data_IF_931882348478
#
_entry.id   IF_931882348478
#
_cell.length_a   1.000
_cell.length_b   1.000
_cell.length_c   1.000
_cell.angle_alpha   90.00
_cell.angle_beta   90.00
_cell.angle_gamma   90.00
#
_symmetry.space_group_name_H-M   'P 1'
#
loop_
_entity.id
_entity.type
_entity.pdbx_description
1 polymer ?
#
# COMPACT_ATOMS: atom_id res chain seq x y z
N UNK A 1 -21.86 -13.36 -6.60
CA UNK A 1 -21.01 -13.34 -5.32
C UNK A 1 -19.55 -13.62 -5.78
N UNK A 2 -18.95 -13.45 -5.64
CA UNK A 2 -17.48 -13.18 -5.96
C UNK A 2 -16.87 -14.58 -6.30
N UNK A 3 -16.75 -15.16 -7.06
CA UNK A 3 -15.76 -16.66 -7.10
C UNK A 3 -14.66 -16.49 -6.79
N UNK A 4 -13.96 -15.38 -7.30
CA UNK A 4 -12.37 -14.99 -6.33
C UNK A 4 -12.40 -15.30 -5.07
N UNK A 5 -13.06 -14.79 -4.32
CA UNK A 5 -13.00 -14.34 -3.12
C UNK A 5 -13.48 -15.87 -2.48
N UNK A 6 -14.73 -16.53 -2.62
CA UNK A 6 -14.55 -17.91 -1.74
C UNK A 6 -13.40 -18.93 -2.34
N UNK A 7 -12.56 -18.76 -3.28
CA UNK A 7 -10.99 -19.08 -3.62
C UNK A 7 -10.45 -19.06 -2.27
N UNK A 8 -10.78 -18.23 -2.16
CA UNK A 8 -9.60 -17.18 -1.33
C UNK A 8 -9.66 -17.50 -0.28
N UNK A 9 -10.82 -17.79 0.18
CA UNK A 9 -11.66 -17.70 1.91
C UNK A 9 -10.84 -19.34 1.67
N UNK A 10 -11.34 -20.98 0.82
CA UNK A 10 -10.54 -22.04 1.10
C UNK A 10 -9.14 -21.90 0.85
N UNK A 11 -8.57 -21.41 -0.07
CA UNK A 11 -6.67 -21.74 0.12
C UNK A 11 -6.32 -20.78 1.69
N UNK A 12 -6.89 -20.01 2.34
CA UNK A 12 -6.78 -19.27 3.76
C UNK A 12 -7.01 -20.27 4.50
N UNK A 13 -7.84 -20.98 4.40
CA UNK A 13 -7.89 -22.15 5.55
C UNK A 13 -6.25 -22.77 5.92
N UNK A 14 -5.78 -23.23 4.84
CA UNK A 14 -4.75 -23.84 4.59
C UNK A 14 -3.64 -23.17 4.82
N UNK A 15 -3.49 -21.92 4.54
CA UNK A 15 -2.39 -20.83 4.78
C UNK A 15 -2.72 -20.60 6.50
N UNK A 16 -3.88 -20.43 7.21
CA UNK A 16 -3.77 -19.71 8.60
C UNK A 16 -3.70 -21.22 9.38
N UNK A 17 -3.25 -22.27 8.83
CA UNK A 17 -2.91 -23.38 9.50
C UNK A 17 -1.61 -23.35 9.49
N UNK A 18 -1.09 -22.91 8.73
CA UNK A 18 0.65 -22.94 8.43
C UNK A 18 1.24 -21.86 9.26
N UNK A 19 0.25 -20.59 9.50
CA UNK A 19 0.63 -19.42 9.66
C UNK A 19 0.92 -20.08 11.59
N UNK A 20 0.46 -20.47 11.89
CA UNK A 20 -0.32 -21.14 13.51
C UNK A 20 1.19 -21.76 13.78
N UNK A 21 1.29 -22.68 13.18
CA UNK A 21 3.13 -22.76 13.28
C UNK A 21 4.55 -22.50 13.56
N UNK A 22 4.10 -21.10 12.24
CA UNK A 22 5.29 -20.18 11.78
C UNK A 22 5.28 -18.80 12.68
N UNK A 23 6.90 -18.62 13.55
CA UNK A 23 6.86 -17.58 13.87
C UNK A 23 6.32 -16.17 13.09
N UNK A 24 5.69 -15.12 14.06
CA UNK A 24 5.62 -13.68 13.20
C UNK A 24 5.63 -13.26 11.89
N UNK A 25 6.99 -13.27 11.64
CA UNK A 25 7.84 -12.59 10.53
C UNK A 25 7.29 -13.80 9.41
N UNK A 26 7.56 -14.79 9.44
CA UNK A 26 6.83 -15.76 8.34
C UNK A 26 6.22 -15.38 7.95
N UNK A 27 4.55 -15.44 8.72
CA UNK A 27 3.27 -15.39 8.53
C UNK A 27 3.28 -14.51 7.40
N UNK A 28 2.51 -15.15 6.13
CA UNK A 28 1.73 -14.62 4.97
C UNK A 28 0.51 -14.14 5.29
N UNK A 29 -0.17 -12.87 4.63
CA UNK A 29 -1.21 -12.65 4.70
C UNK A 29 -2.18 -12.78 3.71
N UNK A 30 -3.77 -12.96 3.66
CA UNK A 30 -4.47 -12.88 2.66
C UNK A 30 -3.84 -12.20 1.36
N UNK A 31 -3.77 -10.99 1.25
CA UNK A 31 -2.80 -10.23 0.04
C UNK A 31 -1.87 -10.59 -0.82
N UNK A 32 -1.09 -11.60 0.17
CA UNK A 32 -0.01 -12.17 -0.85
C UNK A 32 -0.86 -13.64 -1.87
N UNK A 33 -1.84 -13.70 -1.45
CA UNK A 33 -2.17 -15.10 -3.13
C UNK A 33 -2.32 -14.24 -3.88
N UNK A 34 -2.03 -14.36 -4.91
CA UNK A 34 -2.23 -13.65 -6.22
C UNK A 34 -2.73 -14.42 -6.89
N UNK A 35 -3.45 -14.20 -8.24
CA UNK A 35 -4.18 -14.91 -9.25
C UNK A 35 -3.69 -14.48 -10.07
N UNK A 36 -2.81 -15.92 -11.35
CA UNK A 36 -2.54 -15.42 -12.84
C UNK A 36 -3.63 -15.71 -13.83
N UNK A 37 -3.72 -15.28 -15.00
CA UNK A 37 -4.16 -15.68 -16.25
C UNK A 37 -3.47 -16.51 -17.24
N UNK A 38 -4.23 -16.89 -17.64
CA UNK A 38 -3.26 -17.71 -19.35
C UNK A 38 -2.86 -16.94 -19.65
N UNK A 39 -3.17 -15.84 -20.23
CA UNK A 39 -2.92 -14.55 -21.04
C UNK A 39 -1.22 -13.68 -19.91
N UNK A 40 -1.22 -14.03 -19.13
CA UNK A 40 -0.19 -13.11 -18.49
C UNK A 40 0.54 -14.47 -17.25
N UNK A 41 0.76 -15.94 -17.63
CA UNK A 41 1.71 -16.57 -16.74
C UNK A 41 3.07 -15.85 -16.15
N UNK A 42 3.13 -16.46 -14.88
CA UNK A 42 4.58 -16.42 -14.40
C UNK A 42 5.52 -16.61 -15.32
N UNK A 43 6.72 -15.60 -14.88
CA UNK A 43 7.84 -15.77 -16.23
C UNK A 43 8.78 -17.40 -15.81
N UNK A 44 9.07 -18.02 -16.46
CA UNK A 44 9.84 -19.43 -16.64
C UNK A 44 11.21 -19.18 -16.77
N UNK A 45 11.98 -19.83 -16.04
CA UNK A 45 13.29 -20.32 -16.74
C UNK A 45 13.27 -21.36 -17.92
N UNK A 46 14.15 -21.68 -18.65
CA UNK A 46 14.51 -22.89 -19.55
C UNK A 46 14.28 -23.98 -18.48
N UNK A 47 14.35 -24.53 -17.55
CA UNK A 47 14.20 -25.65 -16.40
C UNK A 47 12.77 -25.37 -16.27
N UNK A 48 11.87 -25.09 -16.31
CA UNK A 48 10.49 -24.66 -16.21
C UNK A 48 10.31 -24.10 -15.07
N UNK A 49 10.94 -23.75 -14.08
CA UNK A 49 11.19 -22.77 -12.70
C UNK A 49 10.88 -21.58 -12.61
N UNK A 50 9.72 -21.51 -11.87
CA UNK A 50 9.21 -19.66 -11.85
C UNK A 50 10.40 -18.72 -11.40
N UNK A 51 10.67 -17.66 -12.32
CA UNK A 51 11.30 -16.69 -12.43
C UNK A 51 10.89 -15.72 -11.20
N UNK A 52 11.12 -15.52 -9.54
CA UNK A 52 10.43 -14.61 -8.89
C UNK A 52 10.80 -13.38 -9.54
N UNK A 53 12.14 -13.25 -9.33
CA UNK A 53 12.88 -11.54 -9.56
C UNK A 53 12.25 -11.11 -10.94
N UNK A 54 12.00 -11.84 -12.19
CA UNK A 54 11.41 -11.63 -13.24
C UNK A 54 10.02 -11.29 -13.21
N UNK A 55 9.54 -11.91 -12.48
CA UNK A 55 7.41 -12.14 -12.73
C UNK A 55 7.35 -10.90 -11.69
N UNK A 56 7.59 -9.34 -12.71
CA UNK A 56 6.88 -8.19 -12.18
C UNK A 56 5.37 -8.27 -12.19
N UNK A 57 4.59 -8.62 -10.99
CA UNK A 57 3.09 -8.49 -11.08
C UNK A 57 2.91 -7.35 -10.33
N UNK A 58 2.68 -6.08 -11.90
CA UNK A 58 2.26 -4.88 -11.84
C UNK A 58 0.92 -5.49 -11.39
N UNK A 59 0.20 -5.52 -10.22
CA UNK A 59 -1.34 -5.89 -9.82
C UNK A 59 -1.11 -4.69 -10.54
N UNK A 60 -2.22 -4.66 -11.63
CA UNK A 60 -3.79 -4.79 -11.80
C UNK A 60 -4.25 -4.92 -10.84
N UNK A 61 -4.33 -4.06 -9.85
CA UNK A 61 -5.97 -4.01 -9.06
C UNK A 61 -6.47 -2.98 -9.85
N UNK A 62 -7.63 -3.63 -10.98
CA UNK A 62 -8.61 -3.42 -11.68
C UNK A 62 -9.58 -3.33 -10.65
N UNK A 63 -9.30 -3.53 -9.29
CA UNK A 63 -10.85 -2.93 -8.72
C UNK A 63 -9.95 -1.61 -8.49
N UNK A 64 -10.27 -0.68 -9.51
CA UNK A 64 -10.27 0.85 -9.46
C UNK A 64 -10.00 1.50 -8.08
N UNK A 65 -8.83 1.25 -7.19
CA UNK A 65 -8.57 1.99 -6.46
C UNK A 65 -8.22 3.70 -6.43
N UNK A 66 -9.29 4.50 -6.39
CA UNK A 66 -9.04 6.02 -6.73
C UNK A 66 -7.67 6.49 -6.19
N UNK A 67 -6.89 6.62 -7.10
CA UNK A 67 -5.97 7.29 -7.18
C UNK A 67 -5.87 8.74 -6.49
N UNK A 68 -6.18 9.47 -5.58
CA UNK A 68 -6.09 10.85 -5.71
C UNK A 68 -5.24 12.24 -6.53
N UNK A 69 -4.26 11.22 -6.62
CA UNK A 69 -2.68 11.94 -7.09
C UNK A 69 -2.34 13.33 -7.04
N UNK A 70 -2.24 14.22 -7.23
CA UNK A 70 -1.72 15.75 -6.81
C UNK A 70 -3.39 16.27 -6.62
N UNK A 71 -4.07 16.53 -5.14
CA UNK A 71 -5.11 16.87 -4.76
C UNK A 71 -4.80 17.82 -3.60
N UNK A 72 -5.47 19.01 -3.54
CA UNK A 72 -5.44 19.73 -2.32
C UNK A 72 -6.82 19.68 -1.35
N UNK A 73 -7.53 18.74 -1.53
CA UNK A 73 -9.01 18.39 -0.75
C UNK A 73 -8.62 17.04 0.26
N UNK A 74 -8.20 17.78 1.59
CA UNK A 74 -7.82 17.22 2.60
C UNK A 74 -8.51 15.76 3.20
N UNK A 75 -9.80 15.92 2.46
CA UNK A 75 -11.34 14.72 2.84
C UNK A 75 -10.44 13.29 1.66
N UNK A 76 -10.14 14.08 0.34
CA UNK A 76 -9.71 12.57 -0.57
C UNK A 76 -8.47 12.09 -0.35
N UNK A 77 -7.49 13.15 0.70
CA UNK A 77 -6.22 11.97 0.63
C UNK A 77 -6.52 11.68 2.11
N UNK A 78 -7.35 11.63 3.65
CA UNK A 78 -7.73 11.09 4.28
C UNK A 78 -8.26 9.92 4.12
N UNK A 79 -9.49 9.97 3.20
CA UNK A 79 -9.88 8.57 2.94
C UNK A 79 -8.51 7.66 2.05
N UNK A 80 -7.74 8.61 1.13
CA UNK A 80 -6.76 7.67 0.59
C UNK A 80 -5.57 6.98 1.68
N UNK A 81 -5.63 7.76 2.65
CA UNK A 81 -4.18 7.49 3.73
C UNK A 81 -5.20 6.20 4.75
N UNK A 82 -6.60 6.20 4.59
CA UNK A 82 -7.07 5.02 5.83
C UNK A 82 -7.12 4.16 5.46
N UNK A 83 -7.79 3.67 3.77
CA UNK A 83 -8.30 2.34 3.47
C UNK A 83 -6.76 1.45 3.35
N UNK A 84 -5.49 2.31 2.92
CA UNK A 84 -4.36 1.53 2.62
C UNK A 84 -3.92 0.84 4.05
N UNK A 85 -3.70 1.96 4.97
CA UNK A 85 -2.80 1.54 6.35
C UNK A 85 -4.18 0.37 6.95
N UNK A 86 -5.31 0.34 7.16
CA UNK A 86 -6.20 -0.60 7.49
C UNK A 86 -5.99 -1.70 6.79
N UNK A 87 -6.02 -1.71 5.45
CA UNK A 87 -5.85 -2.73 4.73
C UNK A 87 -4.35 -3.51 4.92
N UNK A 88 -3.83 -2.54 5.37
CA UNK A 88 -1.78 -3.20 5.55
C UNK A 88 -1.74 -4.01 6.91
N UNK A 89 -2.88 -3.54 7.79
CA UNK A 89 -2.36 -3.96 8.96
C UNK A 89 -3.42 -5.14 8.88
N UNK A 90 -4.46 -5.56 7.91
CA UNK A 90 -5.62 -6.41 8.07
C UNK A 90 -6.23 -6.07 9.27
N UNK A 91 -6.66 -5.02 9.21
CA UNK A 91 -8.06 -4.48 10.17
C UNK A 91 -9.22 -3.93 9.49
N UNK A 92 -9.97 -4.82 8.91
CA UNK A 92 -11.44 -4.24 8.12
C UNK A 92 -12.32 -3.78 9.06
N UNK A 93 -12.44 -3.92 9.94
CA UNK A 93 -13.32 -3.65 10.90
C UNK A 93 -13.12 -2.55 11.51
N UNK A 94 -12.37 -1.56 12.06
CA UNK A 94 -11.89 -0.72 12.85
C UNK A 94 -11.71 0.76 12.26
N UNK A 95 -12.75 1.37 12.22
CA UNK A 95 -12.27 2.82 11.64
C UNK A 95 -11.58 3.05 12.24
N UNK A 96 -10.20 3.26 11.56
CA UNK A 96 -9.04 4.55 11.96
C UNK A 96 -9.37 5.66 12.25
N UNK A 97 -9.52 6.05 13.47
CA UNK A 97 -9.98 7.95 13.93
C UNK A 97 -8.49 8.33 13.29
N UNK A 98 -9.00 9.65 13.03
CA UNK A 98 -8.03 10.85 12.30
C UNK A 98 -6.85 11.06 13.05
N UNK A 99 -7.16 11.38 14.86
CA UNK A 99 -6.15 11.75 15.73
C UNK A 99 -4.83 10.10 16.29
N UNK A 100 -6.14 8.67 15.61
CA UNK A 100 -5.41 7.65 16.17
C UNK A 100 -4.04 7.47 15.63
N UNK A 101 -2.72 7.27 16.50
CA UNK A 101 -1.26 6.71 16.21
C UNK A 101 -1.39 5.29 15.59
N UNK A 102 -0.68 5.28 14.60
CA UNK A 102 -1.40 3.54 13.87
C UNK A 102 0.03 2.71 13.99
N UNK A 103 1.33 3.44 14.90
CA UNK A 103 1.97 2.95 15.43
C UNK A 103 2.12 2.07 17.09
N UNK A 104 1.19 2.84 17.78
CA UNK A 104 0.20 2.03 19.29
C UNK A 104 -0.35 1.43 18.41
N UNK A 105 -1.28 1.29 16.91
CA UNK A 105 -1.94 0.60 16.94
C UNK A 105 -1.31 -0.98 16.37
N UNK A 106 -0.21 -1.07 15.99
CA UNK A 106 0.94 -2.34 15.34
C UNK A 106 1.42 -2.14 14.40
N UNK A 107 1.16 -1.16 13.49
CA UNK A 107 1.57 -0.76 12.22
C UNK A 107 3.39 -1.06 12.54
N UNK A 108 3.89 -2.02 11.64
CA UNK A 108 5.76 -2.13 12.23
C UNK A 108 6.17 -1.69 10.49
N UNK A 109 7.30 -1.69 10.43
CA UNK A 109 8.62 -1.29 9.92
C UNK A 109 8.30 -1.68 8.30
N UNK A 110 8.09 -2.67 7.95
CA UNK A 110 7.84 -3.31 6.83
C UNK A 110 6.30 -3.20 6.45
N UNK A 111 5.22 -2.92 7.07
CA UNK A 111 4.09 -2.16 7.17
C UNK A 111 4.33 -1.09 6.66
N UNK A 112 4.97 0.14 7.19
CA UNK A 112 5.58 1.07 6.76
C UNK A 112 6.21 1.51 5.35
N UNK A 113 6.90 0.19 4.97
CA UNK A 113 7.60 0.47 3.49
C UNK A 113 6.53 0.35 2.72
N UNK A 114 5.90 -0.90 2.67
CA UNK A 114 4.58 -1.72 1.74
C UNK A 114 3.67 0.05 1.72
N UNK A 115 3.29 1.03 3.04
CA UNK A 115 2.48 1.77 2.87
C UNK A 115 3.23 3.03 1.98
N UNK A 116 4.44 3.40 2.34
CA UNK A 116 5.19 4.45 1.45
C UNK A 116 5.28 4.04 0.30
N UNK A 117 5.39 2.83 -0.41
CA UNK A 117 5.24 2.30 -1.79
C UNK A 117 3.64 2.97 -2.38
N UNK A 118 2.81 2.14 -1.92
CA UNK A 118 0.91 3.03 -2.31
C UNK A 118 0.93 4.14 -1.99
N UNK A 119 1.62 4.93 -0.68
CA UNK A 119 1.68 6.38 -0.96
C UNK A 119 2.43 7.19 -1.71
N UNK A 120 3.23 6.68 -2.49
CA UNK A 120 4.22 7.11 -3.77
C UNK A 120 3.60 7.19 -4.55
N UNK A 121 2.79 6.51 -4.82
CA UNK A 121 2.33 6.00 -6.56
C UNK A 121 0.67 6.57 -6.38
N UNK A 122 0.28 6.59 -4.97
CA UNK A 122 -0.98 6.82 -5.60
C UNK A 122 -1.34 8.55 -5.01
N UNK A 123 -0.44 9.28 -4.45
CA UNK A 123 -0.44 11.10 -3.83
C UNK A 123 0.65 11.44 -5.51
N UNK A 124 1.28 10.88 -5.92
CA UNK A 124 1.98 11.25 -7.10
C UNK A 124 3.11 12.22 -6.57
N UNK A 125 3.54 11.42 -5.45
CA UNK A 125 4.22 12.05 -4.48
C UNK A 125 5.58 11.38 -4.72
N UNK A 126 6.79 11.61 -5.68
CA UNK A 126 7.84 10.58 -5.72
C UNK A 126 8.87 10.45 -4.00
N UNK A 127 9.01 11.74 -3.63
CA UNK A 127 9.62 12.25 -2.71
C UNK A 127 9.13 11.64 -1.28
N UNK A 128 8.02 11.05 -1.45
CA UNK A 128 7.60 10.52 -0.05
C UNK A 128 8.19 9.47 1.29
N UNK A 129 8.83 9.56 2.22
CA UNK A 129 9.79 8.65 2.14
C UNK A 129 9.22 8.14 3.94
N UNK A 130 9.56 6.63 3.79
CA UNK A 130 9.48 5.96 4.90
C UNK A 130 9.12 6.59 7.17
N UNK A 131 10.18 7.74 6.68
CA UNK A 131 10.37 8.86 7.86
C UNK A 131 9.00 9.92 7.71
N UNK A 132 8.78 10.13 6.66
CA UNK A 132 7.26 10.87 7.38
C UNK A 132 6.05 9.76 7.91
N UNK A 133 5.94 8.29 7.48
CA UNK A 133 4.90 8.06 8.21
C UNK A 133 5.12 7.54 9.92
N UNK A 134 6.36 7.84 10.27
CA UNK A 134 6.88 7.87 11.39
C UNK A 134 6.74 8.93 12.14
N UNK A 135 7.21 9.88 11.54
CA UNK A 135 6.88 11.41 12.25
C UNK A 135 5.80 11.75 12.08
N UNK A 136 4.97 11.56 11.30
CA UNK A 136 3.54 11.88 11.46
C UNK A 136 2.76 10.50 11.30
N UNK A 137 2.40 10.45 12.62
CA UNK A 137 1.87 8.95 12.91
C UNK A 137 0.33 8.83 12.72
N UNK A 138 -0.38 9.90 12.57
CA UNK A 138 -1.67 10.30 12.58
C UNK A 138 -2.09 10.65 11.16
N UNK A 139 -2.96 10.19 11.03
CA UNK A 139 -4.04 10.81 9.29
C UNK A 139 -3.91 12.48 9.72
N UNK A 140 -4.06 12.79 10.44
CA UNK A 140 -4.24 14.28 10.15
C UNK A 140 -3.27 15.04 10.35
N UNK A 141 -1.95 14.76 10.85
CA UNK A 141 -0.48 15.09 10.74
C UNK A 141 0.21 14.62 9.47
N UNK A 142 -0.63 13.43 9.23
CA UNK A 142 0.19 13.10 7.56
C UNK A 142 -0.26 13.91 6.53
N UNK A 143 -1.50 14.34 6.40
CA UNK A 143 -2.22 14.95 5.78
C UNK A 143 -1.44 16.65 5.58
N UNK A 144 -1.55 17.14 6.50
CA UNK A 144 -0.71 18.36 7.02
C UNK A 144 0.79 18.65 6.22
N UNK A 145 1.45 17.78 6.53
CA UNK A 145 2.82 17.19 6.01
C UNK A 145 3.05 17.23 4.35
N UNK A 146 2.19 16.25 4.09
CA UNK A 146 2.07 16.04 2.36
C UNK A 146 1.70 17.29 2.03
N UNK A 147 0.25 17.83 2.39
CA UNK A 147 0.24 19.10 1.82
C UNK A 147 1.51 20.55 1.79
N UNK A 148 1.69 20.39 2.19
CA UNK A 148 3.07 21.51 2.93
C UNK A 148 4.17 21.61 1.81
N UNK A 149 4.26 20.01 1.96
CA UNK A 149 5.48 18.98 1.11
C UNK A 149 5.00 19.80 -0.49
N UNK A 150 3.84 19.28 -0.58
CA UNK A 150 3.03 19.32 -2.18
C UNK A 150 3.79 21.14 -2.72
N UNK A 151 3.02 21.67 -1.82
CA UNK A 151 3.63 23.00 -2.10
C UNK A 151 4.75 23.73 -2.23
N UNK A 152 5.58 22.91 -0.84
CA UNK A 152 7.04 23.47 -1.49
C UNK A 152 7.61 22.77 -2.98
N UNK A 153 7.09 21.72 -3.54
CA UNK A 153 7.49 21.09 -4.64
C UNK A 153 6.72 22.00 -5.98
N UNK A 154 5.68 22.65 -5.90
CA UNK A 154 4.93 23.70 -6.86
C UNK A 154 5.83 24.80 -6.84
N UNK A 155 6.68 25.41 -5.51
CA UNK A 155 7.23 26.45 -5.63
C UNK A 155 8.43 26.22 -6.26
N UNK A 156 9.17 25.43 -5.93
CA UNK A 156 10.40 24.85 -6.22
C UNK A 156 10.32 24.64 -7.98
N UNK A 157 9.24 23.60 -8.63
CA UNK A 157 9.07 23.73 -9.59
C UNK A 157 9.15 24.73 -10.61
N UNK A 158 8.49 26.04 -10.01
CA UNK A 158 7.84 27.51 -10.67
C UNK A 158 8.95 28.34 -10.80
N UNK A 159 10.09 28.18 -9.57
CA UNK A 159 11.36 28.82 -9.69
C UNK A 159 12.28 28.49 -10.63
N UNK A 160 12.35 27.11 -10.72
CA UNK A 160 13.34 26.50 -12.25
C UNK A 160 12.55 27.03 -13.31
N UNK A 161 10.92 27.05 -13.57
CA UNK A 161 10.80 27.74 -15.31
C UNK A 161 10.29 29.25 -15.51
N UNK A 162 11.06 30.01 -14.45
CA UNK A 162 11.30 31.14 -14.42
C UNK A 162 12.21 31.69 -15.35
N UNK A 163 13.92 30.59 -14.99
CA UNK A 163 15.25 31.02 -15.16
C UNK A 163 15.03 30.42 -16.75
N UNK A 164 14.55 30.18 -17.45
CA UNK A 164 14.51 30.27 -18.65
C UNK A 164 13.36 30.96 -19.34
#
# INVERSE_FOLDING_TARGET
MNERAAVIKKIWLSVEQANAVYPAHVRGAKAHILFTTLIKPMLRAGKGTIQRAGTEYNGTNDGGQVRPGRTEYHIVISDYIRQPILDIMGRHENKLTDSANWLNLGLNSLQTITATRIFKRGLDFPSFTPNLIYLHSTVTDLIYAVLRLQQQQKASTRLRRRRY
#
